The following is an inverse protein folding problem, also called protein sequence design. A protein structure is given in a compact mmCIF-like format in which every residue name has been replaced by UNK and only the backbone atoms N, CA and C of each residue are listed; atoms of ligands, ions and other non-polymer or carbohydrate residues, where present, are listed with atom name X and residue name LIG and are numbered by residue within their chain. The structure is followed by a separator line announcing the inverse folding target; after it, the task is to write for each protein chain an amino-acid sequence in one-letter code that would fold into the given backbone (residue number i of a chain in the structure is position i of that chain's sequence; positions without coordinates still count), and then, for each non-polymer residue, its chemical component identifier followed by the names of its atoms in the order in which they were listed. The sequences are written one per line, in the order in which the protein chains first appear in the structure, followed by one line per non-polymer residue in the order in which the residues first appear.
data_IF_312637475705
#
_entry.id   IF_312637475705
#
_cell.length_a   1.000
_cell.length_b   1.000
_cell.length_c   1.000
_cell.angle_alpha   90.00
_cell.angle_beta   90.00
_cell.angle_gamma   90.00
#
_symmetry.space_group_name_H-M   'P 1'
#
loop_
_entity.id
_entity.type
_entity.pdbx_description
1 polymer ?
#
# COMPACT_ATOMS: atom_id res chain seq x y z
N UNK A 1 0.80 -26.15 6.66
CA UNK A 1 0.93 -25.36 5.62
C UNK A 1 1.37 -25.97 4.55
N UNK A 2 0.85 -24.73 3.30
CA UNK A 2 0.70 -25.25 1.71
C UNK A 2 2.48 -25.20 1.67
N UNK A 3 2.45 -26.62 0.81
CA UNK A 3 4.16 -26.45 0.53
C UNK A 3 4.59 -25.27 -0.51
N UNK A 4 5.51 -24.75 0.06
CA UNK A 4 5.94 -23.72 -1.12
C UNK A 4 5.95 -24.02 -2.35
N UNK A 5 5.17 -23.65 -3.15
CA UNK A 5 5.58 -24.77 -4.35
C UNK A 5 5.65 -23.19 -5.44
N UNK A 6 6.50 -23.29 -6.97
CA UNK A 6 6.58 -22.33 -7.88
C UNK A 6 5.14 -21.68 -8.31
N UNK A 7 4.38 -22.46 -8.56
CA UNK A 7 3.01 -21.64 -9.02
C UNK A 7 2.21 -20.92 -7.72
N UNK A 8 2.19 -21.66 -6.33
CA UNK A 8 1.71 -20.96 -5.20
C UNK A 8 2.55 -19.70 -4.94
N UNK A 9 4.03 -19.52 -5.47
CA UNK A 9 4.90 -18.36 -5.70
C UNK A 9 4.52 -17.58 -6.47
N UNK A 10 4.25 -17.41 -7.76
CA UNK A 10 3.52 -17.12 -8.98
C UNK A 10 2.04 -16.26 -8.76
N UNK A 11 1.22 -17.12 -8.22
CA UNK A 11 -0.08 -16.65 -7.76
C UNK A 11 -0.34 -15.80 -6.97
N UNK A 12 0.74 -15.47 -6.02
CA UNK A 12 0.70 -14.69 -4.69
C UNK A 12 1.05 -13.11 -5.11
N UNK A 13 1.96 -13.15 -6.73
CA UNK A 13 2.52 -12.15 -7.14
C UNK A 13 1.94 -11.40 -8.38
N UNK A 14 0.73 -12.07 -8.81
CA UNK A 14 0.33 -11.73 -10.22
C UNK A 14 -0.76 -10.44 -10.30
N UNK A 15 -0.95 -10.00 -8.99
CA UNK A 15 -1.18 -8.64 -8.89
C UNK A 15 -0.41 -7.63 -9.22
N UNK A 16 1.17 -7.68 -9.33
CA UNK A 16 2.17 -7.06 -9.66
C UNK A 16 1.90 -6.59 -11.47
N UNK A 17 1.19 -7.54 -12.35
CA UNK A 17 1.32 -7.13 -13.43
C UNK A 17 0.30 -6.17 -13.58
N UNK A 18 -1.15 -5.78 -12.66
CA UNK A 18 -1.65 -5.22 -13.01
C UNK A 18 -1.71 -3.43 -13.40
N UNK A 19 -0.54 -2.61 -12.96
CA UNK A 19 -0.24 -1.56 -13.24
C UNK A 19 0.35 -1.26 -14.93
N UNK A 20 1.44 -2.07 -15.01
CA UNK A 20 1.96 -1.71 -16.23
C UNK A 20 0.97 -1.88 -17.37
N UNK A 21 -0.04 -3.08 -17.07
CA UNK A 21 -1.19 -3.52 -17.92
C UNK A 21 -1.96 -2.33 -18.01
N UNK A 22 -2.57 -1.91 -16.99
CA UNK A 22 -3.46 -0.57 -17.20
C UNK A 22 -2.75 0.30 -17.90
N UNK A 23 -1.25 0.56 -17.84
CA UNK A 23 -0.70 1.79 -18.27
C UNK A 23 -0.76 1.88 -19.86
N UNK A 24 -0.41 0.45 -20.49
CA UNK A 24 -0.67 -0.07 -21.81
C UNK A 24 -1.95 0.17 -22.28
N UNK A 25 -3.12 -0.03 -21.64
CA UNK A 25 -4.12 0.28 -22.00
C UNK A 25 -4.28 2.06 -22.00
N UNK A 26 -3.66 2.31 -21.32
CA UNK A 26 -4.25 3.85 -21.16
C UNK A 26 -3.15 4.50 -22.69
N UNK A 27 -2.36 3.97 -22.64
CA UNK A 27 -0.95 4.86 -23.54
C UNK A 27 -1.78 4.18 -24.94
N UNK A 28 -2.40 3.16 -25.15
CA UNK A 28 -2.87 2.50 -26.61
C UNK A 28 -3.90 3.73 -26.49
N UNK A 29 -4.57 4.06 -25.73
CA UNK A 29 -6.06 4.63 -26.27
C UNK A 29 -5.64 5.98 -26.40
N UNK A 30 -4.62 6.44 -26.04
CA UNK A 30 -3.62 7.86 -26.54
C UNK A 30 -2.88 7.60 -28.16
N UNK A 31 -2.32 6.92 -27.90
CA UNK A 31 -1.89 6.56 -29.64
C UNK A 31 -2.87 6.55 -30.38
N UNK A 32 -4.12 5.74 -30.19
CA UNK A 32 -5.20 5.70 -31.02
C UNK A 32 -6.06 6.99 -31.61
N UNK A 33 -6.18 8.08 -30.56
CA UNK A 33 -6.22 8.87 -30.32
C UNK A 33 -5.77 10.38 -31.33
N UNK A 34 -5.03 10.24 -31.31
CA UNK A 34 -3.16 10.42 -31.97
C UNK A 34 -3.79 10.41 -33.42
N UNK A 35 -3.15 9.24 -33.63
CA UNK A 35 -3.66 8.38 -34.83
C UNK A 35 -4.91 8.93 -35.84
N UNK A 36 -6.00 8.86 -34.79
CA UNK A 36 -7.49 9.22 -35.61
C UNK A 36 -7.39 10.82 -36.06
N UNK A 37 -6.98 11.23 -34.74
CA UNK A 37 -7.22 13.46 -34.61
C UNK A 37 -6.43 13.54 -35.97
N UNK A 38 -4.93 13.08 -36.25
CA UNK A 38 -3.68 13.39 -37.11
C UNK A 38 -4.86 12.83 -38.59
N UNK A 39 -4.80 11.71 -38.90
CA UNK A 39 -5.76 11.24 -39.88
C UNK A 39 -6.77 12.15 -40.56
N UNK A 40 -8.10 12.55 -39.51
CA UNK A 40 -8.87 13.35 -39.74
C UNK A 40 -8.68 15.21 -40.07
N UNK A 41 -7.55 15.51 -39.55
CA UNK A 41 -6.95 16.47 -39.44
C UNK A 41 -6.37 17.08 -41.39
N UNK A 42 -5.57 16.04 -41.07
CA UNK A 42 -5.34 16.22 -43.08
C UNK A 42 -6.44 15.85 -44.10
N UNK A 43 -7.44 14.70 -43.27
CA UNK A 43 -7.92 14.96 -44.97
C UNK A 43 -9.13 15.81 -44.90
N UNK A 44 -9.29 16.86 -43.89
CA UNK A 44 -9.85 17.91 -43.63
C UNK A 44 -9.59 18.49 -44.36
N UNK A 45 -8.62 19.39 -44.33
CA UNK A 45 -7.57 20.34 -44.67
C UNK A 45 -7.55 19.75 -46.39
N UNK A 46 -6.47 18.83 -46.56
CA UNK A 46 -6.87 18.30 -48.30
C UNK A 46 -7.96 18.72 -49.11
N UNK A 47 -9.00 18.20 -48.07
CA UNK A 47 -10.66 18.51 -48.58
C UNK A 47 -10.76 19.45 -48.63
N UNK A 48 -10.69 20.78 -47.90
CA UNK A 48 -10.90 22.15 -48.16
C UNK A 48 -9.69 22.56 -49.49
N UNK A 49 -8.63 22.67 -49.35
CA UNK A 49 -8.13 22.59 -50.43
C UNK A 49 -8.41 22.36 -51.59
N UNK A 50 -9.06 21.36 -51.98
CA UNK A 50 -9.15 20.55 -53.43
C UNK A 50 -10.74 21.55 -53.87
N UNK A 51 -11.59 21.72 -52.55
CA UNK A 51 -12.96 21.96 -52.80
C UNK A 51 -13.28 23.56 -53.24
N UNK A 52 -12.30 24.45 -53.10
CA UNK A 52 -12.06 25.36 -53.00
C UNK A 52 -11.54 26.64 -53.90
N UNK A 53 -11.89 26.81 -55.31
CA UNK A 53 -11.60 27.20 -56.35
C UNK A 53 -10.80 28.87 -56.06
N UNK A 54 -11.30 29.45 -54.93
CA UNK A 54 -10.99 30.71 -54.94
C UNK A 54 -9.41 30.85 -53.93
N UNK A 55 -8.71 29.69 -53.51
CA UNK A 55 -7.27 29.91 -52.81
C UNK A 55 -6.43 30.00 -54.00
N UNK A 56 -5.38 30.95 -53.63
CA UNK A 56 -4.50 31.10 -54.70
C UNK A 56 -3.42 29.86 -54.30
N UNK A 57 -2.38 29.65 -55.11
CA UNK A 57 -1.74 29.33 -55.30
C UNK A 57 -0.42 29.39 -54.22
N UNK A 58 -0.10 30.29 -53.23
CA UNK A 58 0.29 30.56 -52.65
C UNK A 58 -0.16 30.16 -50.98
N UNK A 59 -1.56 30.68 -51.08
CA UNK A 59 -2.69 30.18 -49.90
C UNK A 59 -2.35 28.10 -50.08
N UNK A 60 -2.60 28.03 -50.69
CA UNK A 60 -2.76 26.37 -50.95
C UNK A 60 -1.16 26.01 -50.22
N UNK A 61 -0.37 26.69 -51.24
CA UNK A 61 0.98 25.86 -50.69
C UNK A 61 1.28 26.41 -48.82
N UNK A 62 0.91 27.53 -48.24
CA UNK A 62 1.03 27.80 -47.13
C UNK A 62 0.31 26.77 -46.20
N UNK A 63 -0.86 26.58 -46.63
CA UNK A 63 -1.74 25.06 -45.99
C UNK A 63 -0.75 23.86 -46.01
N UNK A 64 -0.31 23.54 -46.74
CA UNK A 64 0.30 22.53 -46.92
C UNK A 64 2.05 22.51 -46.14
N UNK A 65 2.51 23.37 -46.09
CA UNK A 65 3.39 23.63 -45.49
C UNK A 65 3.23 23.95 -44.05
N UNK A 66 2.00 24.48 -43.72
CA UNK A 66 1.30 23.87 -42.04
C UNK A 66 1.10 22.49 -41.51
N UNK A 67 0.47 21.89 -42.61
CA UNK A 67 0.38 20.72 -42.46
C UNK A 67 1.74 19.44 -42.61
N UNK A 68 2.61 19.88 -43.30
CA UNK A 68 4.18 19.15 -42.76
C UNK A 68 4.04 19.51 -41.66
N UNK A 69 4.61 20.43 -40.83
CA UNK A 69 4.61 21.08 -39.57
C UNK A 69 4.16 20.12 -39.16
N UNK A 70 2.73 20.25 -38.88
CA UNK A 70 1.60 19.71 -37.61
C UNK A 70 2.21 17.92 -38.11
N UNK A 71 2.63 17.23 -38.91
CA UNK A 71 2.65 16.12 -38.96
C UNK A 71 4.30 15.87 -38.06
N UNK A 72 5.09 16.44 -38.87
CA UNK A 72 6.57 16.25 -38.02
C UNK A 72 6.09 16.46 -36.37
N UNK A 73 5.63 17.38 -35.89
CA UNK A 73 5.11 17.16 -34.52
C UNK A 73 4.42 16.22 -33.87
N UNK A 74 3.75 15.57 -34.84
CA UNK A 74 2.51 14.39 -34.15
C UNK A 74 3.89 12.84 -34.52
N UNK A 75 4.43 13.24 -35.60
CA UNK A 75 5.66 11.86 -34.95
C UNK A 75 6.07 11.71 -34.36
N UNK A 76 6.83 13.05 -33.57
CA UNK A 76 7.34 13.74 -32.59
C UNK A 76 6.93 12.95 -31.28
N UNK A 77 5.44 13.22 -31.12
CA UNK A 77 4.52 12.65 -30.09
C UNK A 77 4.41 10.98 -30.35
N UNK A 78 3.85 10.66 -31.55
CA UNK A 78 4.01 9.42 -31.74
C UNK A 78 5.11 8.67 -31.16
N UNK A 79 6.15 9.07 -31.84
CA UNK A 79 7.61 8.42 -31.39
C UNK A 79 8.09 8.04 -29.66
N UNK A 80 6.92 8.99 -29.07
CA UNK A 80 7.46 9.32 -27.51
C UNK A 80 6.62 8.93 -26.79
N UNK A 81 5.38 8.23 -27.53
CA UNK A 81 3.87 7.12 -26.74
C UNK A 81 4.34 6.20 -27.37
N UNK A 82 5.31 5.85 -28.41
CA UNK A 82 5.83 3.91 -28.12
C UNK A 82 6.82 3.54 -27.71
N UNK A 83 7.75 5.01 -27.53
CA UNK A 83 8.70 4.54 -26.34
C UNK A 83 8.11 4.50 -24.81
N UNK A 84 7.14 5.14 -24.23
CA UNK A 84 6.57 4.68 -23.31
C UNK A 84 6.07 3.14 -23.20
N UNK A 85 5.55 2.75 -24.34
CA UNK A 85 4.61 1.40 -24.71
C UNK A 85 5.93 0.73 -24.35
N UNK A 86 7.10 0.82 -24.98
CA UNK A 86 8.41 -0.24 -24.88
C UNK A 86 8.55 -0.32 -23.57
N UNK A 87 8.69 0.55 -23.21
CA UNK A 87 8.94 0.44 -21.28
C UNK A 87 8.21 -0.25 -20.36
N UNK A 88 6.77 0.16 -20.95
CA UNK A 88 5.59 -0.70 -19.31
C UNK A 88 5.56 -1.87 -20.07
N UNK A 89 6.11 -2.60 -21.56
CA UNK A 89 6.35 -3.59 -21.95
C UNK A 89 7.64 -4.47 -20.87
N UNK A 90 8.49 -3.58 -21.07
CA UNK A 90 9.87 -3.91 -20.62
C UNK A 90 9.58 -4.31 -19.00
N UNK A 91 8.64 -3.64 -18.21
CA UNK A 91 8.16 -4.22 -16.85
C UNK A 91 7.77 -4.88 -16.81
N UNK A 92 6.43 -5.23 -17.58
CA UNK A 92 6.01 -6.61 -18.17
C UNK A 92 6.95 -8.03 -17.93
N UNK A 93 7.57 -8.02 -18.78
CA UNK A 93 8.73 -9.28 -19.34
C UNK A 93 9.97 -9.02 -18.13
N UNK A 94 10.19 -8.55 -17.57
CA UNK A 94 11.41 -8.12 -16.65
C UNK A 94 11.01 -8.84 -15.22
N UNK A 95 9.26 -8.67 -14.76
CA UNK A 95 8.89 -9.41 -13.73
C UNK A 95 8.27 -10.42 -14.00
N UNK A 96 8.00 -11.24 -15.31
CA UNK A 96 7.70 -12.46 -15.69
C UNK A 96 9.32 -13.05 -16.02
N UNK A 97 10.36 -12.68 -16.18
CA UNK A 97 11.91 -13.25 -15.95
C UNK A 97 12.27 -13.81 -14.67
N UNK A 98 12.32 -12.91 -13.79
CA UNK A 98 12.26 -12.14 -12.54
C UNK A 98 11.50 -13.34 -11.41
N UNK A 99 10.37 -13.75 -11.89
CA UNK A 99 9.56 -15.08 -11.52
C UNK A 99 9.58 -16.34 -11.85
N UNK A 100 10.17 -16.45 -13.27
CA UNK A 100 10.51 -17.68 -14.10
C UNK A 100 11.79 -18.02 -13.32
N UNK A 101 12.64 -17.35 -12.95
CA UNK A 101 14.12 -17.86 -11.83
C UNK A 101 13.68 -18.93 -10.93
N UNK A 102 12.67 -18.88 -10.05
CA UNK A 102 11.94 -19.72 -9.36
C UNK A 102 12.00 -21.15 -9.78
N UNK A 103 12.04 -21.48 -10.84
CA UNK A 103 12.22 -23.02 -11.47
C UNK A 103 13.78 -23.31 -11.23
N UNK A 104 15.04 -22.77 -11.29
CA UNK A 104 16.51 -23.17 -11.25
C UNK A 104 16.09 -23.11 -9.62
N UNK A 105 15.49 -22.97 -8.46
CA UNK A 105 15.77 -23.20 -7.37
C UNK A 105 14.61 -24.27 -6.37
N UNK A 106 14.65 -25.36 -7.61
CA UNK A 106 13.05 -26.12 -7.12
C UNK A 106 14.15 -27.44 -6.66
N UNK A 107 13.69 -28.58 -5.77
CA UNK A 107 14.02 -29.35 -5.75
C UNK A 107 14.18 -30.60 -7.06
N UNK A 108 15.36 -30.97 -7.21
CA UNK A 108 15.35 -32.14 -8.23
C UNK A 108 14.28 -33.27 -7.58
N UNK A 109 13.43 -34.05 -8.63
CA UNK A 109 12.80 -35.04 -8.36
C UNK A 109 13.47 -36.64 -8.11
N UNK A 110 14.27 -36.38 -7.25
CA UNK A 110 15.14 -37.82 -7.36
C UNK A 110 15.45 -37.98 -6.10
N UNK A 111 14.26 -38.71 -5.49
CA UNK A 111 14.11 -39.25 -3.52
C UNK A 111 13.10 -39.66 -3.43
N UNK A 112 12.24 -40.17 -3.68
CA UNK A 112 10.54 -40.79 -2.67
C UNK A 112 9.98 -41.22 -3.55
N UNK A 113 10.22 -42.74 -3.93
CA UNK A 113 9.81 -43.72 -4.20
C UNK A 113 8.37 -43.31 -3.56
N UNK A 114 7.01 -43.09 -4.05
CA UNK A 114 6.12 -43.48 -3.90
C UNK A 114 4.79 -42.66 -4.56
N UNK A 115 4.89 -43.65 -5.49
CA UNK A 115 3.42 -43.64 -6.52
C UNK A 115 2.25 -43.49 -5.76
N UNK A 116 1.70 -42.09 -5.52
CA UNK A 116 0.63 -42.04 -5.28
C UNK A 116 -0.01 -40.56 -4.75
N UNK A 117 0.18 -39.63 -5.69
CA UNK A 117 -1.34 -38.99 -5.66
C UNK A 117 -1.44 -37.85 -7.22
N UNK A 118 -2.10 -37.34 -7.74
CA UNK A 118 -2.38 -36.72 -8.52
C UNK A 118 -1.78 -35.26 -8.13
N UNK A 119 -0.63 -34.84 -8.46
CA UNK A 119 -0.16 -33.84 -8.40
C UNK A 119 0.28 -33.51 -9.47
N UNK A 120 -0.14 -31.82 -10.35
CA UNK A 120 0.21 -31.74 -11.12
C UNK A 120 1.83 -31.64 -11.76
N UNK A 121 1.92 -32.43 -12.89
CA UNK A 121 3.90 -32.55 -12.96
C UNK A 121 4.50 -31.62 -12.97
N UNK A 122 3.49 -30.15 -13.37
CA UNK A 122 4.05 -28.95 -13.74
C UNK A 122 4.62 -28.04 -12.39
N UNK A 123 3.75 -28.71 -11.00
CA UNK A 123 4.23 -27.94 -10.07
C UNK A 123 5.42 -28.53 -8.53
N UNK A 124 6.44 -27.90 -9.14
CA UNK A 124 7.52 -28.09 -8.13
C UNK A 124 7.80 -27.58 -7.10
N UNK A 125 8.34 -28.28 -5.87
CA UNK A 125 8.50 -27.69 -4.93
C UNK A 125 9.78 -26.91 -4.58
N UNK A 126 9.94 -25.86 -4.14
CA UNK A 126 10.55 -25.09 -3.95
C UNK A 126 11.94 -25.51 -3.00
N UNK A 127 13.04 -25.55 -3.05
CA UNK A 127 14.51 -25.77 -1.94
C UNK A 127 14.70 -24.50 -0.90
N UNK A 128 14.06 -24.61 0.16
CA UNK A 128 14.21 -23.59 1.23
C UNK A 128 15.64 -23.93 1.77
N UNK A 129 16.28 -24.57 1.14
CA UNK A 129 18.08 -24.89 1.78
C UNK A 129 18.87 -24.16 0.46
N UNK A 130 18.55 -23.94 -0.51
CA UNK A 130 19.16 -23.01 -1.24
C UNK A 130 19.17 -21.96 -0.93
N UNK A 131 20.66 -21.28 -1.32
CA UNK A 131 21.40 -20.18 -0.63
C UNK A 131 20.38 -18.53 -1.42
N UNK A 132 20.38 -19.38 -2.93
CA UNK A 132 19.78 -18.71 -3.97
C UNK A 132 18.44 -18.43 -3.64
N UNK A 133 17.69 -18.94 -3.22
CA UNK A 133 16.19 -18.87 -3.25
C UNK A 133 16.24 -18.12 -1.63
N UNK A 134 16.52 -18.10 -0.79
CA UNK A 134 16.83 -17.33 0.57
C UNK A 134 17.21 -15.99 -0.18
N UNK A 135 18.17 -15.49 -0.95
CA UNK A 135 18.91 -14.30 -1.56
C UNK A 135 17.77 -13.81 -2.42
N UNK A 136 17.07 -14.19 -3.50
CA UNK A 136 15.72 -14.27 -4.10
C UNK A 136 14.79 -13.58 -3.20
N UNK A 137 14.64 -14.29 -1.55
CA UNK A 137 13.10 -13.75 -1.42
C UNK A 137 13.62 -12.62 -0.20
N UNK A 138 15.03 -12.46 -0.36
CA UNK A 138 15.74 -11.03 0.32
C UNK A 138 15.34 -9.54 -0.27
N UNK A 139 15.24 -10.45 -1.63
CA UNK A 139 15.20 -9.23 -2.98
C UNK A 139 13.51 -9.21 -3.07
N UNK A 140 12.90 -9.77 -2.72
CA UNK A 140 11.67 -9.96 -2.42
C UNK A 140 11.00 -8.71 -1.94
N UNK A 141 12.05 -8.98 -0.70
CA UNK A 141 11.59 -8.79 0.67
C UNK A 141 11.95 -6.97 0.50
N UNK A 142 12.92 -6.75 0.15
CA UNK A 142 13.30 -5.32 -0.16
C UNK A 142 12.39 -4.71 -0.68
N UNK A 143 12.02 -5.54 -2.14
CA UNK A 143 10.68 -4.49 -3.01
C UNK A 143 9.49 -4.23 -2.44
N UNK A 144 9.11 -4.97 -1.62
CA UNK A 144 7.74 -4.79 -0.61
C UNK A 144 8.11 -4.03 0.34
N UNK A 145 9.12 -3.83 0.40
CA UNK A 145 9.76 -2.59 1.46
C UNK A 145 9.45 -1.22 0.95
N UNK A 146 10.48 -1.18 -0.57
CA UNK A 146 10.01 -0.12 -1.24
C UNK A 146 8.85 0.56 -1.69
N UNK A 147 8.07 -0.66 -2.23
CA UNK A 147 6.42 -0.51 -2.24
C UNK A 147 5.70 -0.11 -1.33
N UNK A 148 5.80 -0.50 0.36
CA UNK A 148 5.31 0.28 0.96
C UNK A 148 5.32 1.61 1.06
N UNK A 149 7.13 2.30 1.75
CA UNK A 149 7.32 3.38 1.75
C UNK A 149 7.40 4.29 0.35
N UNK A 150 7.04 3.61 -0.63
CA UNK A 150 6.47 4.79 -1.90
C UNK A 150 5.27 5.13 -1.65
N UNK A 151 4.39 4.14 -1.23
CA UNK A 151 2.72 4.11 -1.12
C UNK A 151 2.20 5.40 -0.12
N UNK A 152 3.17 4.89 0.95
CA UNK A 152 3.23 5.49 2.16
C UNK A 152 3.74 7.07 2.71
N UNK A 153 4.34 7.70 1.12
CA UNK A 153 4.72 8.72 1.84
C UNK A 153 3.75 10.26 1.84
N UNK A 154 4.21 10.75 3.38
CA UNK A 154 4.28 11.71 3.70
C UNK A 154 4.76 12.93 3.88
N UNK A 155 6.00 12.70 2.97
CA UNK A 155 6.93 13.80 2.94
C UNK A 155 6.83 14.49 1.86
N UNK A 156 7.15 15.93 1.46
CA UNK A 156 7.27 16.70 0.70
C UNK A 156 8.86 16.53 -0.02
N UNK A 157 9.86 17.07 1.14
CA UNK A 157 11.39 17.06 0.99
C UNK A 157 11.96 15.71 -0.17
N UNK A 158 11.34 14.33 0.50
CA UNK A 158 11.71 13.38 -0.22
C UNK A 158 11.11 12.34 -0.13
N UNK A 159 10.81 11.04 -0.85
CA UNK A 159 10.64 9.56 -0.69
C UNK A 159 11.61 8.98 -0.46
N UNK A 160 11.43 8.86 0.75
CA UNK A 160 12.75 7.29 1.24
C UNK A 160 12.06 6.03 0.43
N UNK A 161 11.24 5.86 0.10
CA UNK A 161 11.13 4.12 -0.58
C UNK A 161 11.83 4.70 -2.42
N UNK A 162 12.03 5.59 -2.88
CA UNK A 162 13.03 6.41 -4.00
C UNK A 162 14.08 6.57 -3.81
N UNK A 163 14.55 6.73 -2.32
CA UNK A 163 15.89 7.01 -1.78
C UNK A 163 16.46 5.17 -1.89
N UNK A 164 15.68 4.10 -0.97
CA UNK A 164 16.06 3.14 -0.74
C UNK A 164 16.17 1.75 -2.10
N UNK A 165 15.66 2.99 -2.78
CA UNK A 165 14.94 1.87 -4.07
C UNK A 165 16.69 2.23 -4.92
N UNK A 166 17.29 3.40 -4.85
CA UNK A 166 18.40 4.00 -5.45
C UNK A 166 19.32 3.36 -5.14
N UNK A 167 19.58 3.26 -3.67
CA UNK A 167 20.65 2.46 -2.74
C UNK A 167 20.76 1.20 -3.21
N UNK A 168 19.58 0.28 -3.15
CA UNK A 168 19.53 -1.06 -3.28
C UNK A 168 19.84 -1.69 -4.60
N UNK A 169 19.59 -0.42 -5.51
CA UNK A 169 19.74 -0.38 -7.02
C UNK A 169 20.82 -1.89 -7.76
N UNK A 170 22.22 -1.71 -7.11
CA UNK A 170 23.43 -2.18 -7.54
C UNK A 170 23.23 -4.00 -6.39
N UNK A 171 22.52 -4.00 -5.55
CA UNK A 171 22.04 -5.35 -5.34
C UNK A 171 21.35 -6.37 -5.85
N UNK A 172 20.36 -5.74 -7.08
CA UNK A 172 19.15 -6.67 -7.76
C UNK A 172 20.12 -6.83 -9.07
N UNK A 173 19.57 -8.04 -9.12
CA UNK A 173 20.17 -8.70 -10.92
C UNK A 173 19.51 -7.94 -12.02
N UNK A 174 18.23 -7.67 -12.27
CA UNK A 174 17.21 -6.67 -12.85
C UNK A 174 17.20 -4.89 -12.57
N UNK A 175 16.71 -4.74 -13.25
CA UNK A 175 16.45 -3.09 -13.15
C UNK A 175 15.45 -2.89 -12.05
N UNK A 176 15.78 -2.57 -11.07
CA UNK A 176 14.99 -2.48 -9.74
C UNK A 176 13.59 -1.59 -10.11
N UNK A 177 13.79 -0.68 -11.00
CA UNK A 177 12.47 0.35 -11.58
C UNK A 177 11.81 -0.27 -12.22
N UNK A 178 11.94 -1.45 -13.04
CA UNK A 178 10.60 -2.24 -13.86
C UNK A 178 10.42 -3.20 -12.66
N UNK A 179 11.07 -3.63 -11.76
CA UNK A 179 10.34 -4.41 -10.97
C UNK A 179 9.42 -3.63 -9.80
N UNK A 180 9.22 -2.56 -10.14
CA UNK A 180 8.37 -1.37 -8.87
C UNK A 180 7.74 0.19 -9.33
N UNK A 181 6.48 -0.24 -9.67
CA UNK A 181 5.73 0.89 -10.23
C UNK A 181 5.94 2.95 -9.83
N UNK A 182 7.34 2.82 -9.60
CA UNK A 182 8.04 4.25 -8.48
C UNK A 182 6.89 4.87 -9.17
N UNK A 183 7.08 5.31 -10.82
CA UNK A 183 6.53 6.59 -11.28
C UNK A 183 5.15 6.72 -11.25
N UNK A 184 4.41 5.51 -11.08
CA UNK A 184 3.12 5.42 -10.58
C UNK A 184 2.92 6.13 -8.95
N UNK A 185 3.57 5.60 -7.79
CA UNK A 185 3.47 6.22 -6.65
C UNK A 185 4.04 7.53 -6.61
N UNK A 186 4.88 8.24 -7.24
CA UNK A 186 5.49 9.82 -7.46
C UNK A 186 4.49 10.53 -7.57
N UNK A 187 3.31 9.70 -9.42
CA UNK A 187 2.38 10.76 -9.41
C UNK A 187 1.37 11.01 -8.63
N UNK A 188 1.16 9.52 -7.78
CA UNK A 188 0.12 9.78 -6.30
C UNK A 188 0.55 10.52 -5.73
N UNK A 189 1.40 10.30 -5.05
CA UNK A 189 1.67 11.50 -3.65
C UNK A 189 2.07 12.74 -3.99
N UNK A 190 2.02 13.15 -5.53
CA UNK A 190 1.97 14.70 -5.47
C UNK A 190 0.58 15.38 -5.58
N UNK A 191 -0.41 14.68 -5.66
CA UNK A 191 -1.68 14.79 -5.52
C UNK A 191 -2.38 14.61 -4.41
N UNK A 192 -1.70 13.14 -3.84
CA UNK A 192 -2.20 13.10 -1.95
C UNK A 192 -1.28 14.29 -1.25
N UNK A 193 -0.23 14.97 -1.67
CA UNK A 193 0.36 15.89 -1.30
C UNK A 193 -0.26 17.24 -0.60
N UNK A 194 -0.50 17.61 -2.10
CA UNK A 194 -1.77 18.36 -2.77
C UNK A 194 -2.65 18.75 -1.74
N UNK A 195 -3.52 17.52 -1.73
CA UNK A 195 -4.44 17.34 -0.91
C UNK A 195 -4.51 17.99 0.87
N UNK A 196 -3.25 16.56 1.20
CA UNK A 196 -3.24 16.69 2.75
C UNK A 196 -2.13 17.71 3.20
N UNK A 197 -1.69 18.27 2.51
CA UNK A 197 -0.56 19.45 3.26
C UNK A 197 -0.77 20.88 2.66
N UNK A 198 -1.02 21.19 1.66
CA UNK A 198 -0.86 22.09 0.86
C UNK A 198 -2.63 22.49 0.66
N UNK A 199 -3.50 21.50 0.88
CA UNK A 199 -4.97 22.06 0.47
C UNK A 199 -4.97 22.99 -0.88
N UNK A 200 -4.45 22.16 -1.35
CA UNK A 200 -4.75 22.73 -3.01
C UNK A 200 -5.51 21.72 -3.85
N UNK A 201 -6.35 22.56 -4.63
CA UNK A 201 -7.24 21.43 -5.56
C UNK A 201 -7.46 20.95 -7.12
N UNK A 202 -5.57 22.24 -7.47
CA UNK A 202 -5.41 21.90 -8.80
C UNK A 202 -4.96 20.79 -9.62
N UNK A 203 -4.48 20.24 -8.80
CA UNK A 203 -3.21 18.87 -9.14
C UNK A 203 -4.39 17.81 -9.29
N UNK A 204 -5.45 17.47 -8.30
CA UNK A 204 -6.72 16.83 -8.38
C UNK A 204 -7.43 17.07 -9.24
N UNK A 205 -7.88 18.00 -9.39
CA UNK A 205 -8.66 18.97 -10.52
C UNK A 205 -8.17 18.32 -12.52
N UNK A 206 -6.69 18.37 -12.31
CA UNK A 206 -6.03 18.19 -13.92
C UNK A 206 -6.40 16.31 -13.68
N UNK A 207 -5.64 15.91 -12.31
CA UNK A 207 -6.12 14.28 -12.23
C UNK A 207 -7.62 13.47 -13.21
N UNK A 208 -8.71 14.70 -11.95
CA UNK A 208 -9.81 14.21 -12.38
C UNK A 208 -10.14 14.33 -13.87
N UNK A 209 -9.60 15.13 -14.65
CA UNK A 209 -9.92 15.95 -15.80
C UNK A 209 -9.40 14.10 -16.60
N UNK A 210 -8.37 14.16 -16.43
CA UNK A 210 -7.43 13.33 -17.60
C UNK A 210 -8.20 11.73 -16.97
N UNK A 211 -8.38 11.04 -15.76
CA UNK A 211 -9.38 10.05 -16.13
C UNK A 211 -10.66 9.66 -15.36
N UNK A 212 -11.13 11.05 -16.07
CA UNK A 212 -12.73 11.18 -16.14
C UNK A 212 -13.85 10.27 -16.55
N UNK A 213 -13.25 9.73 -17.66
CA UNK A 213 -14.38 8.44 -18.81
C UNK A 213 -14.08 6.81 -17.56
N UNK A 214 -12.69 6.99 -16.87
CA UNK A 214 -12.48 5.86 -15.92
C UNK A 214 -13.58 6.02 -14.69
N UNK A 215 -13.13 7.10 -14.00
CA UNK A 215 -13.87 7.31 -12.99
C UNK A 215 -15.79 7.08 -13.07
N UNK A 216 -16.44 7.89 -14.56
CA UNK A 216 -17.38 7.56 -14.56
C UNK A 216 -17.74 6.36 -14.80
N UNK A 217 -17.03 5.15 -15.36
CA UNK A 217 -17.04 3.79 -15.53
C UNK A 217 -17.36 2.98 -13.90
N UNK A 218 -16.59 3.81 -12.82
CA UNK A 218 -16.48 3.42 -11.38
C UNK A 218 -17.17 4.01 -10.19
N UNK A 219 -18.49 4.99 -10.91
CA UNK A 219 -19.25 5.67 -10.12
C UNK A 219 -18.49 6.45 -9.39
N UNK A 220 -17.43 7.18 -9.37
CA UNK A 220 -16.69 7.85 -8.51
C UNK A 220 -17.54 9.49 -7.80
N UNK A 221 -17.59 9.57 -6.66
CA UNK A 221 -17.53 10.19 -5.95
C UNK A 221 -16.87 11.39 -6.27
N UNK A 222 -16.13 11.33 -6.82
CA UNK A 222 -14.96 12.47 -6.40
C UNK A 222 -15.05 13.99 -7.32
N UNK A 223 -15.44 13.91 -7.98
CA UNK A 223 -16.06 15.56 -8.72
C UNK A 223 -16.66 16.15 -7.41
N UNK A 224 -17.76 15.64 -6.79
CA UNK A 224 -17.96 16.46 -5.94
C UNK A 224 -17.78 16.56 -4.81
N UNK A 225 -17.23 15.46 -4.17
CA UNK A 225 -15.44 15.91 -3.56
C UNK A 225 -14.73 17.17 -3.51
N UNK A 226 -14.51 17.09 -4.76
CA UNK A 226 -13.79 18.57 -5.16
C UNK A 226 -14.78 19.54 -5.04
N UNK A 227 -15.29 19.81 -5.67
CA UNK A 227 -16.42 20.52 -5.60
C UNK A 227 -16.68 20.95 -4.65
N UNK A 228 -16.88 20.26 -3.39
CA UNK A 228 -17.63 20.36 -2.13
C UNK A 228 -16.26 21.43 -1.56
N UNK A 229 -15.13 20.70 -1.41
CA UNK A 229 -13.67 21.35 -0.99
C UNK A 229 -13.40 23.02 -1.07
N UNK A 230 -13.99 22.82 -2.57
CA UNK A 230 -13.82 24.24 -3.53
C UNK A 230 -15.08 25.30 -2.88
N UNK A 231 -16.04 25.06 -2.63
CA UNK A 231 -17.06 25.52 -2.52
C UNK A 231 -16.84 26.32 -0.28
N UNK A 232 -16.10 25.46 0.21
CA UNK A 232 -15.60 25.62 1.90
C UNK A 232 -14.69 26.54 1.54
N UNK A 233 -13.64 26.54 0.79
CA UNK A 233 -12.58 27.37 0.66
C UNK A 233 -13.02 28.61 0.10
N UNK A 234 -14.27 28.73 -0.03
CA UNK A 234 -14.37 30.14 -1.00
C UNK A 234 -15.05 30.71 0.08
N UNK A 235 -15.74 29.41 1.05
CA UNK A 235 -16.08 30.83 2.33
C UNK A 235 -15.26 31.12 2.96
N UNK A 236 -14.21 30.08 3.18
CA UNK A 236 -13.08 30.67 4.57
C UNK A 236 -12.71 32.00 4.15
N UNK A 237 -12.64 32.21 2.49
CA UNK A 237 -11.69 33.36 1.83
C UNK A 237 -12.87 34.23 1.82
N UNK A 238 -13.98 34.37 2.61
CA UNK A 238 -14.68 35.44 2.73
C UNK A 238 -15.97 35.75 1.25
N UNK A 239 -15.99 34.82 0.47
CA UNK A 239 -16.82 35.17 -0.92
C UNK A 239 -17.70 34.15 -0.61
N UNK A 240 -18.61 34.40 0.03
CA UNK A 240 -19.92 34.11 0.27
C UNK A 240 -21.14 33.91 -0.82
N UNK A 241 -21.17 35.92 -1.53
CA UNK A 241 -22.17 35.55 -2.87
C UNK A 241 -21.77 33.91 -3.96
N UNK A 242 -20.47 34.34 -3.79
CA UNK A 242 -19.80 33.55 -4.98
C UNK A 242 -19.73 31.99 -4.81
N UNK A 243 -19.71 31.97 -3.60
CA UNK A 243 -19.81 30.13 -3.01
C UNK A 243 -21.50 29.80 -2.53
N UNK A 244 -22.23 30.72 -3.04
CA UNK A 244 -23.50 30.27 -2.71
C UNK A 244 -23.59 29.92 -4.22
N UNK A 245 -23.68 31.05 -5.00
CA UNK A 245 -23.75 30.80 -6.76
C UNK A 245 -23.04 29.58 -7.21
N UNK A 246 -21.64 29.49 -6.88
CA UNK A 246 -20.92 28.34 -7.22
C UNK A 246 -21.69 26.72 -6.63
N UNK A 247 -22.41 26.73 -5.35
CA UNK A 247 -22.75 25.46 -4.55
C UNK A 247 -24.07 25.17 -5.61
N UNK A 248 -24.97 26.54 -5.72
CA UNK A 248 -25.86 26.39 -6.93
C UNK A 248 -26.14 25.28 -8.24
N UNK A 249 -24.50 25.90 -8.71
CA UNK A 249 -24.38 25.71 -10.16
C UNK A 249 -23.81 23.97 -9.86
N UNK A 250 -22.68 23.61 -8.78
CA UNK A 250 -22.22 22.10 -9.07
C UNK A 250 -22.40 21.29 -7.94
N UNK A 251 -23.00 22.02 -6.87
CA UNK A 251 -23.29 20.68 -5.79
C UNK A 251 -25.08 20.48 -5.34
N UNK A 252 -25.70 21.37 -6.32
CA UNK A 252 -27.07 21.29 -6.02
C UNK A 252 -27.74 20.16 -6.70
N UNK A 253 -26.72 19.67 -8.15
CA UNK A 253 -27.47 18.46 -9.29
C UNK A 253 -26.87 17.25 -7.95
N UNK A 254 -26.29 16.84 -7.08
CA UNK A 254 -26.23 15.88 -6.56
C UNK A 254 -27.28 15.92 -5.26
N UNK A 255 -28.16 16.38 -5.02
CA UNK A 255 -29.57 16.42 -4.52
C UNK A 255 -30.50 16.00 -4.89
N UNK A 256 -30.31 15.56 -6.37
CA UNK A 256 -31.50 14.69 -7.21
C UNK A 256 -31.04 13.29 -7.33
N UNK A 257 -32.12 12.52 -6.92
CA UNK A 257 -31.82 11.52 -6.82
C UNK A 257 -31.86 10.40 -8.27
N UNK A 258 -32.46 11.58 -9.32
CA UNK A 258 -32.64 10.96 -10.91
C UNK A 258 -31.36 10.95 -11.34
N UNK A 259 -30.30 11.71 -10.76
CA UNK A 259 -28.94 11.52 -11.19
C UNK A 259 -28.19 10.85 -10.78
N UNK A 260 -28.46 9.60 -10.09
CA UNK A 260 -28.18 8.47 -9.69
C UNK A 260 -27.84 7.33 -10.43
N UNK A 261 -27.24 6.29 -10.91
CA UNK A 261 -27.61 4.82 -10.77
C UNK A 261 -28.57 4.06 -9.70
N UNK A 262 -28.88 3.21 -9.60
CA UNK A 262 -29.57 2.55 -9.06
C UNK A 262 -28.45 1.61 -7.65
N UNK A 263 -27.28 1.68 -8.65
CA UNK A 263 -25.57 0.72 -7.65
C UNK A 263 -25.39 2.15 -7.16
N UNK A 264 -25.46 3.34 -7.37
CA UNK A 264 -25.16 4.74 -6.74
C UNK A 264 -25.53 5.38 -5.79
N UNK A 265 -26.93 5.00 -5.08
CA UNK A 265 -27.39 5.29 -4.04
C UNK A 265 -26.83 5.45 -2.84
N UNK A 266 -25.79 4.88 -2.69
CA UNK A 266 -24.93 4.82 -1.21
C UNK A 266 -24.41 6.44 -1.58
N UNK A 267 -23.88 7.02 -2.70
CA UNK A 267 -23.08 8.36 -2.80
C UNK A 267 -24.55 9.35 -2.67
N UNK A 268 -25.50 8.87 -3.52
CA UNK A 268 -26.37 10.05 -2.93
C UNK A 268 -26.65 10.30 -1.89
N UNK A 269 -27.15 9.22 -0.93
CA UNK A 269 -27.46 9.54 0.80
C UNK A 269 -26.45 10.32 0.91
N UNK A 270 -25.09 10.06 1.43
CA UNK A 270 -23.74 10.75 1.59
C UNK A 270 -24.06 12.46 1.25
N UNK A 271 -24.25 12.37 -0.36
CA UNK A 271 -24.11 13.54 -0.73
C UNK A 271 -25.41 14.31 0.05
N UNK A 272 -26.55 13.83 -0.46
CA UNK A 272 -27.79 14.46 0.07
C UNK A 272 -27.35 15.17 1.46
N UNK A 273 -27.16 14.30 2.51
CA UNK A 273 -27.17 14.46 3.66
C UNK A 273 -25.82 16.17 4.04
N UNK A 274 -24.70 15.90 3.37
CA UNK A 274 -23.63 16.93 3.37
C UNK A 274 -24.70 18.22 2.78
N UNK A 275 -25.14 17.91 1.76
CA UNK A 275 -26.14 19.04 1.30
C UNK A 275 -26.89 19.89 2.03
N UNK A 276 -27.54 18.84 2.97
CA UNK A 276 -28.34 19.28 3.66
C UNK A 276 -28.01 20.64 5.08
N UNK A 277 -26.02 19.86 5.10
CA UNK A 277 -25.44 21.31 5.81
C UNK A 277 -24.79 22.24 5.58
N UNK A 278 -24.78 22.29 4.11
CA UNK A 278 -23.87 23.44 3.72
C UNK A 278 -24.40 24.70 4.10
N UNK A 279 -25.60 24.94 4.65
CA UNK A 279 -26.08 26.23 5.12
C UNK A 279 -25.26 26.64 6.13
N UNK A 280 -24.67 25.71 7.09
CA UNK A 280 -23.91 26.11 8.34
C UNK A 280 -22.98 26.75 8.49
N UNK A 281 -21.66 26.28 7.80
CA UNK A 281 -20.80 27.60 7.50
C UNK A 281 -20.96 28.97 6.83
N UNK A 282 -22.29 29.12 6.53
CA UNK A 282 -22.51 30.56 6.03
C UNK A 282 -23.12 31.34 7.53
N UNK A 283 -23.87 30.33 7.98
CA UNK A 283 -24.11 31.08 9.35
C UNK A 283 -23.04 31.42 10.56
N UNK A 284 -22.18 30.29 9.99
CA UNK A 284 -20.75 30.77 11.25
C UNK A 284 -19.81 32.09 10.64
N UNK A 285 -19.95 32.19 9.59
CA UNK A 285 -18.95 33.41 8.90
C UNK A 285 -19.62 34.65 9.33
N UNK A 286 -21.58 34.63 9.18
CA UNK A 286 -22.24 35.78 9.23
C UNK A 286 -21.83 36.33 10.93
N UNK A 287 -22.32 35.00 11.78
CA UNK A 287 -21.64 35.34 13.13
C UNK A 287 -20.51 35.89 13.59
N UNK A 288 -19.68 35.54 12.34
CA UNK A 288 -18.21 36.33 12.73
C UNK A 288 -17.64 37.48 12.43
N UNK A 289 -18.55 37.95 11.54
CA UNK A 289 -18.95 39.09 10.48
C UNK A 289 -19.43 40.60 11.48
N UNK A 290 -20.45 39.72 12.06
CA UNK A 290 -21.66 40.74 12.75
C UNK A 290 -20.57 41.05 14.18
N UNK A 291 -19.93 39.93 14.75
CA UNK A 291 -19.26 40.85 16.49
C UNK A 291 -18.45 41.52 15.72
N UNK A 292 -17.95 42.15 14.53
CA UNK A 292 -17.20 43.30 14.36
C UNK A 292 -17.77 44.78 14.10
N UNK A 293 -19.05 44.42 13.85
CA UNK A 293 -19.86 45.54 13.34
C UNK A 293 -20.27 46.52 14.60
N UNK A 294 -20.03 46.70 15.60
CA UNK A 294 -20.01 47.13 16.70
C UNK A 294 -21.85 47.49 17.05
N UNK A 295 -22.93 46.79 16.53
CA UNK A 295 -23.94 46.62 16.61
C UNK A 295 -24.01 45.64 18.05
N UNK A 296 -24.41 45.82 19.64
CA UNK A 296 -24.58 44.96 20.46
C UNK A 296 -25.40 44.00 20.90
N UNK A 297 -25.09 42.89 19.66
CA UNK A 297 -25.46 41.54 19.81
C UNK A 297 -24.31 40.71 20.24
N UNK A 298 -23.84 40.41 21.30
CA UNK A 298 -23.31 39.28 21.83
C UNK A 298 -23.79 37.91 21.25
N UNK A 299 -23.35 37.28 20.09
CA UNK A 299 -23.69 36.32 19.96
C UNK A 299 -23.41 35.40 21.17
N UNK A 300 -24.22 34.60 21.69
CA UNK A 300 -24.35 33.56 22.36
C UNK A 300 -22.92 32.27 22.63
N UNK A 301 -22.59 33.14 23.30
CA UNK A 301 -21.08 32.60 23.47
C UNK A 301 -21.11 31.06 23.52
N UNK A 302 -22.03 29.95 23.70
CA UNK A 302 -22.12 28.93 23.74
C UNK A 302 -22.81 28.65 22.22
N UNK A 303 -23.48 28.89 21.21
CA UNK A 303 -23.70 29.10 19.89
C UNK A 303 -22.40 29.41 19.31
N UNK A 304 -21.62 29.73 19.61
CA UNK A 304 -20.25 30.97 18.91
C UNK A 304 -19.56 29.58 18.76
N UNK A 305 -19.02 28.82 19.59
CA UNK A 305 -18.26 27.42 20.43
C UNK A 305 -18.65 26.28 19.49
N UNK A 306 -20.42 26.02 19.31
CA UNK A 306 -20.49 25.27 18.91
C UNK A 306 -20.85 25.15 16.98
N UNK A 307 -20.75 26.06 16.71
CA UNK A 307 -20.47 26.44 15.18
C UNK A 307 -18.83 26.75 14.51
N UNK A 308 -18.19 27.01 15.98
CA UNK A 308 -17.00 27.11 15.51
C UNK A 308 -16.00 25.41 15.82
N UNK A 309 -16.57 24.65 16.63
CA UNK A 309 -16.42 23.44 16.51
C UNK A 309 -16.94 22.63 15.08
N UNK A 310 -17.91 22.99 15.33
CA UNK A 310 -18.45 22.10 13.69
C UNK A 310 -18.02 22.95 12.68
N UNK A 311 -17.63 23.67 12.42
CA UNK A 311 -16.57 24.15 11.26
C UNK A 311 -14.74 23.54 11.16
N UNK A 312 -14.13 23.69 12.22
CA UNK A 312 -13.02 23.12 12.52
C UNK A 312 -12.89 21.60 12.09
N UNK A 313 -14.26 20.89 12.53
CA UNK A 313 -14.31 19.53 12.10
C UNK A 313 -14.34 19.37 10.94
N UNK A 314 -15.63 19.89 10.12
CA UNK A 314 -16.11 20.06 8.55
C UNK A 314 -14.57 20.18 7.93
N UNK A 315 -13.81 21.18 8.08
CA UNK A 315 -12.66 21.77 7.26
C UNK A 315 -11.30 20.83 7.54
N UNK A 316 -11.55 19.96 8.39
CA UNK A 316 -10.25 18.87 8.42
C UNK A 316 -11.16 17.91 7.93
N UNK A 317 -12.39 17.41 8.14
CA UNK A 317 -13.37 16.06 6.97
C UNK A 317 -13.72 16.30 5.68
N UNK A 318 -13.40 17.19 5.14
CA UNK A 318 -13.60 17.79 3.90
C UNK A 318 -12.41 17.06 3.03
N UNK A 319 -10.99 17.71 3.67
CA UNK A 319 -9.78 17.58 3.11
C UNK A 319 -9.59 15.95 3.55
N UNK A 320 -9.85 14.92 4.32
CA UNK A 320 -9.86 13.65 4.42
C UNK A 320 -10.76 12.90 3.78
N UNK A 321 -11.85 13.32 3.51
CA UNK A 321 -12.97 12.55 2.44
C UNK A 321 -12.71 13.19 1.04
N UNK A 322 -11.96 13.68 0.61
CA UNK A 322 -11.39 14.10 -0.66
C UNK A 322 -10.07 13.17 -1.10
N UNK A 323 -9.17 13.22 0.03
CA UNK A 323 -7.93 11.95 -0.02
C UNK A 323 -8.50 10.99 -0.20
N UNK A 324 -9.58 10.25 0.12
CA UNK A 324 -10.09 8.82 0.79
C UNK A 324 -10.33 8.08 -0.43
N UNK A 325 -11.19 9.23 -1.06
CA UNK A 325 -12.10 9.34 -2.09
C UNK A 325 -10.65 9.10 -3.26
N UNK A 326 -9.73 10.24 -3.27
CA UNK A 326 -8.93 10.07 -4.29
C UNK A 326 -8.10 8.59 -4.57
N UNK A 327 -7.65 8.56 -3.22
CA UNK A 327 -6.65 7.09 -2.88
C UNK A 327 -7.85 6.00 -3.42
N UNK A 328 -8.97 5.86 -2.98
CA UNK A 328 -10.10 4.66 -3.55
C UNK A 328 -9.97 4.69 -5.33
N UNK A 329 -10.13 5.75 -5.71
CA UNK A 329 -10.33 5.89 -7.07
C UNK A 329 -9.02 5.35 -7.77
N UNK A 330 -7.94 6.29 -7.29
CA UNK A 330 -6.33 5.96 -8.02
C UNK A 330 -6.19 4.34 -7.90
N UNK A 331 -6.58 3.54 -7.00
CA UNK A 331 -6.39 2.00 -6.57
C UNK A 331 -7.06 1.32 -7.44
N UNK A 332 -8.32 1.67 -7.53
CA UNK A 332 -9.10 0.81 -8.25
C UNK A 332 -8.83 1.21 -9.72
N UNK A 333 -8.29 2.46 -9.94
CA UNK A 333 -8.04 2.60 -11.66
C UNK A 333 -7.00 1.64 -12.22
N UNK A 334 -5.86 1.59 -11.22
CA UNK A 334 -4.72 0.79 -11.43
C UNK A 334 -4.42 -0.23 -10.99
N UNK A 335 -6.03 -1.14 -10.44
CA UNK A 335 -5.63 -2.44 -10.09
C UNK A 335 -4.92 -2.56 -9.06
N UNK A 336 -4.81 -1.61 -8.03
CA UNK A 336 -3.66 -1.84 -7.24
C UNK A 336 -4.27 -1.82 -5.59
N UNK A 337 -4.14 -3.39 -5.06
CA UNK A 337 -4.65 -3.76 -3.52
C UNK A 337 -4.94 -2.77 -2.64
N UNK A 338 -5.70 -2.62 -1.61
CA UNK A 338 -5.72 -1.40 -0.85
C UNK A 338 -5.00 -1.82 0.34
N UNK A 339 -4.65 -3.23 0.71
CA UNK A 339 -3.69 -3.72 1.72
C UNK A 339 -2.08 -3.53 1.16
N UNK A 340 -1.65 -3.50 2.04
CA UNK A 340 0.00 -3.68 1.76
C UNK A 340 0.44 -5.07 2.16
N UNK A 341 0.93 -5.56 0.54
CA UNK A 341 1.34 -6.90 1.21
C UNK A 341 2.67 -7.66 2.37
N UNK A 342 3.51 -6.35 2.06
CA UNK A 342 4.72 -6.08 3.35
C UNK A 342 3.83 -6.45 4.87
N UNK A 343 2.36 -5.85 4.91
CA UNK A 343 1.59 -6.05 6.10
C UNK A 343 1.01 -7.26 6.09
N UNK A 344 0.28 -7.30 5.32
CA UNK A 344 0.06 -8.73 5.13
C UNK A 344 1.22 -10.22 5.75
N UNK A 345 2.24 -9.59 5.25
CA UNK A 345 2.94 -10.97 5.05
C UNK A 345 3.54 -11.01 6.55
N UNK A 346 4.09 -9.45 6.98
CA UNK A 346 4.30 -9.47 8.26
C UNK A 346 2.96 -10.22 9.41
N UNK A 347 2.06 -9.65 9.20
CA UNK A 347 1.06 -10.32 9.99
C UNK A 347 0.97 -11.74 10.09
N UNK A 348 1.10 -12.18 8.89
CA UNK A 348 0.80 -13.45 9.03
C UNK A 348 2.26 -14.73 9.23
N UNK A 349 3.53 -14.39 9.06
CA UNK A 349 4.56 -14.39 9.65
C UNK A 349 5.06 -14.57 10.88
N UNK A 350 4.30 -13.25 11.91
CA UNK A 350 4.10 -12.72 13.53
C UNK A 350 3.68 -13.94 13.79
N UNK A 351 1.93 -14.14 13.44
CA UNK A 351 1.60 -14.95 13.98
C UNK A 351 1.76 -16.08 14.03
N UNK A 352 2.66 -16.88 13.06
CA UNK A 352 2.81 -18.65 12.39
C UNK A 352 4.34 -18.29 13.43
N UNK A 353 5.11 -17.57 14.09
CA UNK A 353 6.32 -17.80 14.98
C UNK A 353 6.52 -17.97 16.50
N UNK A 354 5.06 -17.69 16.85
CA UNK A 354 5.04 -18.15 18.72
C UNK A 354 5.30 -19.16 18.87
N UNK A 355 6.20 -19.59 19.35
CA UNK A 355 6.12 -20.61 19.96
C UNK A 355 6.32 -21.21 21.14
N UNK A 356 5.92 -22.30 21.49
CA UNK A 356 5.81 -22.58 23.60
C UNK A 356 7.22 -21.76 23.95
N UNK A 357 8.25 -21.63 23.25
CA UNK A 357 9.08 -21.31 23.71
C UNK A 357 9.79 -19.84 24.18
N UNK A 358 8.00 -19.19 23.40
CA UNK A 358 7.83 -17.45 23.72
C UNK A 358 7.22 -17.88 24.92
N UNK A 359 7.15 -18.69 25.29
CA UNK A 359 5.57 -18.51 27.12
C UNK A 359 6.77 -18.28 28.15
N UNK A 360 6.28 -17.43 28.91
CA UNK A 360 6.87 -17.41 30.53
C UNK A 360 5.90 -18.33 31.39
N UNK A 361 6.34 -18.71 31.84
CA UNK A 361 5.34 -19.57 32.97
C UNK A 361 5.07 -18.76 34.26
N UNK A 362 4.70 -18.29 34.60
CA UNK A 362 4.69 -17.11 35.94
C UNK A 362 4.22 -18.33 37.32
N UNK A 363 3.92 -19.71 37.01
CA UNK A 363 3.84 -20.59 38.41
C UNK A 363 4.56 -21.71 38.09
N UNK A 364 5.74 -21.49 37.17
CA UNK A 364 6.96 -22.74 37.76
C UNK A 364 7.57 -21.57 38.13
N UNK A 365 8.29 -22.25 39.36
CA UNK A 365 9.08 -21.27 40.85
C UNK A 365 10.07 -20.91 40.49
N UNK A 366 10.65 -20.64 39.36
CA UNK A 366 11.86 -20.19 38.58
C UNK A 366 12.07 -18.31 38.11
N UNK A 367 10.19 -18.52 37.78
CA UNK A 367 9.91 -16.86 36.86
C UNK A 367 8.98 -15.90 37.87
N UNK A 368 9.27 -15.91 38.93
CA UNK A 368 8.90 -14.87 40.24
C UNK A 368 10.39 -14.04 40.08
N UNK A 369 9.86 -12.39 39.59
CA UNK A 369 10.90 -11.65 39.39
C UNK A 369 10.41 -10.79 40.52
N UNK A 370 11.47 -11.11 41.03
CA UNK A 370 12.00 -9.83 42.13
C UNK A 370 12.50 -8.10 41.56
N UNK A 371 11.98 -7.53 41.52
CA UNK A 371 12.19 -6.17 40.75
C UNK A 371 12.53 -5.95 39.74
N UNK A 372 11.81 -4.73 39.11
CA UNK A 372 11.68 -3.64 37.58
C UNK A 372 13.46 -3.65 37.63
N UNK A 373 14.40 -3.94 36.26
CA UNK A 373 15.79 -3.70 35.85
C UNK A 373 14.55 -2.75 35.05
N UNK A 374 15.25 -1.66 35.11
CA UNK A 374 15.16 -0.63 33.98
C UNK A 374 16.37 -0.35 33.15
N UNK A 375 16.11 -1.24 31.95
CA UNK A 375 17.23 -1.26 30.42
C UNK A 375 17.75 0.25 30.34
N UNK A 376 18.76 0.63 30.09
CA UNK A 376 19.11 1.83 29.39
C UNK A 376 20.05 1.84 27.96
N UNK A 377 19.44 2.44 27.21
CA UNK A 377 19.87 1.86 25.67
C UNK A 377 21.11 2.88 25.72
N UNK A 378 21.98 2.21 24.60
CA UNK A 378 23.57 2.48 24.21
C UNK A 378 23.82 2.43 22.88
N UNK A 379 23.83 0.56 22.37
CA UNK A 379 24.51 0.28 21.47
C UNK A 379 23.55 -0.46 20.55
N UNK A 380 23.36 -0.10 19.71
CA UNK A 380 22.11 -1.73 18.71
C UNK A 380 22.62 -2.64 18.76
N UNK A 381 24.02 -2.98 18.89
CA UNK A 381 24.79 -4.52 18.94
C UNK A 381 24.96 -5.26 20.05
N UNK A 382 24.48 -4.45 21.16
CA UNK A 382 24.52 -5.32 22.34
C UNK A 382 23.73 -6.61 22.50
N UNK A 383 24.18 -7.44 23.47
CA UNK A 383 23.55 -9.01 23.56
C UNK A 383 22.43 -8.63 24.09
N UNK A 384 22.89 -7.91 25.68
CA UNK A 384 21.94 -7.37 26.94
C UNK A 384 20.31 -6.95 26.35
N UNK A 385 19.97 -6.62 25.02
CA UNK A 385 19.02 -5.90 24.85
C UNK A 385 17.97 -7.46 24.02
N UNK A 386 17.95 -8.48 23.91
CA UNK A 386 16.90 -9.52 23.95
C UNK A 386 15.88 -9.58 25.43
N UNK A 387 14.73 -8.88 25.48
CA UNK A 387 13.92 -9.55 26.30
C UNK A 387 13.57 -11.11 26.92
N UNK A 388 12.97 -10.75 27.65
CA UNK A 388 13.38 -11.39 29.28
C UNK A 388 14.71 -12.83 28.63
N UNK A 389 16.13 -11.70 29.16
CA UNK A 389 16.74 -13.26 29.10
C UNK A 389 17.46 -13.96 30.18
N UNK A 390 16.70 -14.01 31.28
CA UNK A 390 16.77 -14.50 32.12
C UNK A 390 17.58 -15.91 32.08
N UNK A 391 16.25 -16.69 31.95
CA UNK A 391 16.91 -18.01 31.57
C UNK A 391 17.85 -18.46 30.45
N UNK A 392 18.35 -17.92 29.27
CA UNK A 392 18.92 -18.17 28.09
C UNK A 392 20.58 -17.45 28.92
N UNK A 393 20.43 -16.19 29.68
CA UNK A 393 21.68 -15.82 30.23
C UNK A 393 22.23 -16.84 31.46
N UNK A 394 21.10 -17.64 32.53
CA UNK A 394 21.89 -18.63 33.06
C UNK A 394 22.36 -20.06 32.55
N UNK A 395 21.41 -20.24 30.93
CA UNK A 395 21.67 -21.63 30.31
C UNK A 395 23.60 -21.08 29.64
N UNK A 396 23.61 -19.87 29.57
CA UNK A 396 24.52 -19.48 28.54
C UNK A 396 24.64 -19.75 27.06
N UNK A 397 22.93 -19.60 26.42
CA UNK A 397 22.46 -19.65 25.45
C UNK A 397 21.84 -18.23 24.93
N UNK A 398 21.49 -18.22 23.50
CA UNK A 398 21.17 -16.67 22.69
C UNK A 398 19.60 -17.35 22.90
N UNK A 399 18.65 -16.67 23.02
CA UNK A 399 17.50 -16.34 22.30
C UNK A 399 16.94 -16.35 20.89
N UNK A 400 17.22 -17.47 20.18
CA UNK A 400 17.43 -17.29 18.62
C UNK A 400 16.08 -17.15 17.79
N UNK A 401 14.78 -16.80 18.99
CA UNK A 401 13.44 -16.83 18.71
C UNK A 401 13.07 -15.15 18.32
N UNK A 402 12.69 -14.98 16.83
CA UNK A 402 12.71 -13.56 15.97
C UNK A 402 11.87 -12.87 16.32
N UNK A 403 10.44 -13.74 17.13
CA UNK A 403 9.33 -12.94 17.52
C UNK A 403 10.00 -12.30 18.70
N UNK A 404 10.66 -13.10 19.79
CA UNK A 404 10.80 -12.60 21.25
C UNK A 404 12.26 -11.50 20.53
N UNK A 405 12.53 -10.98 19.62
CA UNK A 405 13.77 -10.01 19.55
C UNK A 405 12.87 -8.59 19.96
N UNK A 406 13.94 -7.66 20.16
CA UNK A 406 12.90 -6.26 21.22
C UNK A 406 12.36 -5.56 20.22
N UNK A 407 12.91 -5.98 18.80
CA UNK A 407 12.29 -4.71 17.80
C UNK A 407 11.13 -5.80 17.39
N UNK A 408 10.90 -7.04 17.60
CA UNK A 408 9.64 -7.58 17.01
C UNK A 408 8.86 -7.76 18.32
N UNK A 409 9.24 -7.72 19.58
CA UNK A 409 8.38 -7.58 20.91
C UNK A 409 6.92 -6.98 21.11
N UNK A 410 7.02 -5.62 20.60
CA UNK A 410 6.15 -4.95 20.82
C UNK A 410 4.67 -5.22 19.99
N UNK A 411 5.60 -5.55 18.34
CA UNK A 411 4.57 -5.78 17.20
C UNK A 411 3.78 -6.95 17.67
N UNK A 412 4.40 -7.97 18.57
CA UNK A 412 4.33 -9.21 18.80
C UNK A 412 3.46 -9.74 20.02
N UNK A 413 3.35 -8.81 21.09
CA UNK A 413 2.79 -9.24 22.09
C UNK A 413 1.56 -10.00 21.93
N UNK A 414 0.59 -9.77 21.22
CA UNK A 414 -0.51 -9.72 21.48
C UNK A 414 -0.88 -11.06 20.39
N UNK A 415 -0.03 -11.38 19.85
CA UNK A 415 -0.03 -12.73 19.21
C UNK A 415 -0.57 -14.39 20.03
N UNK A 416 -1.37 -14.81 19.30
CA UNK A 416 -1.78 -16.20 19.95
C UNK A 416 -0.33 -17.27 19.72
N UNK A 417 -0.04 -18.24 20.38
CA UNK A 417 0.58 -19.21 20.27
C UNK A 417 0.36 -20.05 19.25
N UNK A 418 1.61 -20.72 18.53
CA UNK A 418 0.91 -21.83 17.78
C UNK A 418 0.81 -22.93 18.62
N UNK A 419 -0.39 -23.54 18.14
CA UNK A 419 -0.58 -25.24 18.24
C UNK A 419 -0.47 -26.13 17.73
N UNK A 420 1.07 -26.43 18.96
CA UNK A 420 1.70 -27.64 17.81
C UNK A 420 0.94 -28.66 17.88
N UNK A 421 0.13 -29.46 17.19
CA UNK A 421 -0.33 -30.38 17.17
C UNK A 421 0.80 -32.27 17.20
N UNK A 422 1.99 -31.65 16.37
CA UNK A 422 3.02 -32.82 15.84
C UNK A 422 3.99 -32.72 16.74
N UNK A 423 4.33 -33.78 17.79
CA UNK A 423 5.12 -33.68 18.48
C UNK A 423 6.76 -34.21 17.56
N UNK A 424 7.83 -33.26 18.06
CA UNK A 424 8.60 -33.66 17.24
C UNK A 424 9.56 -35.05 18.03
N UNK A 425 8.88 -35.16 19.31
CA UNK A 425 9.54 -35.87 20.54
C UNK A 425 9.07 -37.68 20.07
N UNK A 426 9.44 -38.73 19.95
CA UNK A 426 8.83 -39.67 20.18
C UNK A 426 8.34 -40.06 21.68
N UNK A 427 7.62 -40.42 22.01
CA UNK A 427 6.89 -40.49 23.35
C UNK A 427 7.33 -39.94 24.15
N UNK A 428 6.40 -38.55 24.10
CA UNK A 428 6.62 -37.19 24.77
C UNK A 428 6.61 -37.52 25.97
N UNK A 429 7.15 -36.89 27.06
CA UNK A 429 6.71 -37.54 28.94
C UNK A 429 7.54 -35.85 29.57
N UNK A 430 5.95 -35.04 30.34
CA UNK A 430 6.02 -33.74 30.43
C UNK A 430 6.53 -33.77 32.05
N UNK A 431 7.54 -33.14 32.51
CA UNK A 431 8.15 -33.12 33.68
C UNK A 431 7.30 -32.26 34.59
N UNK A 432 6.89 -32.27 35.82
CA UNK A 432 6.28 -30.97 36.61
C UNK A 432 7.30 -29.60 36.82
N UNK A 433 8.27 -29.35 35.74
CA UNK A 433 8.89 -28.29 35.82
C UNK A 433 8.10 -27.68 34.28
N UNK A 434 7.10 -28.15 34.02
CA UNK A 434 6.51 -27.91 32.66
C UNK A 434 7.24 -28.43 31.47
N UNK A 435 8.16 -28.89 31.20
CA UNK A 435 9.14 -29.12 29.85
C UNK A 435 8.70 -30.66 28.92
N UNK A 436 8.75 -30.36 28.26
CA UNK A 436 8.31 -32.06 27.77
C UNK A 436 10.01 -32.49 26.88
N UNK A 437 9.76 -33.70 27.41
CA UNK A 437 11.54 -34.62 27.16
C UNK A 437 10.87 -35.67 26.17
N UNK A 438 11.99 -36.32 25.33
CA UNK A 438 11.81 -37.83 25.40
C UNK A 438 11.52 -38.81 26.23
N UNK A 439 11.18 -39.41 26.14
CA UNK A 439 10.74 -40.67 27.42
C UNK A 439 12.25 -41.41 27.12
N UNK A 440 12.95 -41.80 26.29
CA UNK A 440 14.05 -42.30 25.86
C UNK A 440 15.23 -41.70 26.82
N UNK A 441 15.32 -40.15 26.41
CA UNK A 441 16.45 -39.88 26.78
C UNK A 441 16.07 -39.51 28.73
N UNK A 442 15.13 -39.43 29.16
CA UNK A 442 14.73 -39.53 30.54
C UNK A 442 15.12 -41.20 31.07
N UNK A 443 15.17 -42.18 30.50
CA UNK A 443 16.01 -43.49 30.67
C UNK A 443 17.26 -43.50 30.43
N UNK A 444 17.61 -42.64 30.18
CA UNK A 444 19.17 -42.33 29.87
C UNK A 444 19.98 -41.08 29.89
N UNK A 445 20.01 -41.45 31.26
CA UNK A 445 20.63 -40.11 31.75
C UNK A 445 22.54 -40.02 31.48
N UNK A 446 22.48 -38.78 30.66
CA UNK A 446 24.08 -39.07 30.09
C UNK A 446 25.07 -38.96 31.34
N UNK A 447 26.10 -39.66 31.12
CA UNK A 447 26.96 -39.64 32.51
C UNK A 447 27.25 -37.77 33.22
N UNK A 448 27.09 -37.07 31.85
CA UNK A 448 27.30 -35.69 32.11
C UNK A 448 26.05 -35.31 33.87
N UNK A 449 24.90 -35.99 33.28
CA UNK A 449 23.90 -35.24 34.37
C UNK A 449 24.10 -36.26 35.68
N UNK A 450 24.76 -37.40 36.18
CA UNK A 450 24.99 -38.15 36.90
C UNK A 450 26.07 -37.76 37.85
N UNK A 451 27.25 -37.13 37.15
CA UNK A 451 28.19 -36.31 38.04
C UNK A 451 27.54 -35.00 38.19
N UNK A 452 26.55 -34.70 38.38
CA UNK A 452 26.47 -33.27 38.50
C UNK A 452 25.66 -33.04 40.11
N UNK A 453 24.46 -34.18 40.62
CA UNK A 453 23.64 -34.45 41.59
C UNK A 453 24.36 -34.92 42.62
N UNK A 454 25.67 -34.37 43.21
CA UNK A 454 25.94 -34.50 44.67
C UNK A 454 25.00 -34.25 45.50
N UNK A 455 25.11 -34.80 46.48
CA UNK A 455 24.36 -36.06 47.50
C UNK A 455 22.34 -34.57 47.77
N UNK A 456 21.59 -35.77 47.38
CA UNK A 456 20.01 -35.12 47.94
C UNK A 456 19.64 -36.45 48.65
N UNK A 457 20.35 -36.98 49.59
CA UNK A 457 19.62 -37.89 50.30
C UNK A 457 18.15 -37.75 50.70
N UNK A 458 17.33 -38.69 49.97
CA UNK A 458 16.03 -38.58 50.50
C UNK A 458 15.47 -39.43 51.34
N UNK A 459 15.43 -38.65 52.68
CA UNK A 459 15.26 -39.54 54.14
C UNK A 459 13.51 -40.22 53.77
N UNK A 460 12.98 -41.14 53.56
CA UNK A 460 12.05 -42.06 53.18
C UNK A 460 11.53 -42.35 54.93
N UNK A 461 10.59 -41.82 55.60
CA UNK A 461 10.50 -42.54 56.86
C UNK A 461 9.41 -43.85 56.76
N UNK A 462 9.88 -44.82 57.97
CA UNK A 462 9.52 -45.89 57.68
C UNK A 462 7.20 -46.10 57.77
#
# INVERSE_FOLDING_TARGET
MSEPTVNFSVQTRQVQFAVPSELIKKNFKTIQKLVEKSRKQVTEEISAIKKNPGLTKEQKLATVRKLIRNFETYQKKLKSAIQTDEDYRERLTTRAKHLSELKNFTLDNHSSGNEDKHIDEDDKLLDLHSEKLINWYRGETNLLIIDYLLKSNTRKDKNLGSELMKSLAPTFEYDITKLVDHDVYESFNKVFLSINIDHDLDLIAAWYNDNKNALKKLSSNLQFEIHYCKYLSMIESGQAPEAISYCKAYLAPYGNIKNYSEDDLINFEKNHKRLTEVGAPLVYVSMCLDSFSGASYEPDRELSARYAKYNAVMSEERWRGLSKCFTEDFTKIYGIPKTYPLLVLLSAGLSSLKTKSCYCNDENTIFKTHKQEVLEVSSWRDLSLRGPNYYYKLLKKINQCPVCSPELFHLSSNLPYAQLLTSILNNPFKLPNGNIYPFEKLLSPSKKMVAMTGTLALDIPD
#
